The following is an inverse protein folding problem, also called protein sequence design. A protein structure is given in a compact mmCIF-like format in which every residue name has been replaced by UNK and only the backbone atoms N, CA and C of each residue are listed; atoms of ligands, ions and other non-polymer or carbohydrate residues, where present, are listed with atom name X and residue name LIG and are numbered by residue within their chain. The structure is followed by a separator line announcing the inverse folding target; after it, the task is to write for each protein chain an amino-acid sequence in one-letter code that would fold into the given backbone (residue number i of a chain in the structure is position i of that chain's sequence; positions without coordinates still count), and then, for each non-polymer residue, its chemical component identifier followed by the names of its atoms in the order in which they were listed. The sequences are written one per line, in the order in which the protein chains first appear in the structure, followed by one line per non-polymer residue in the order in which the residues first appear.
data_IF_668701171168
#
_entry.id   IF_668701171168
#
_cell.length_a   1.000
_cell.length_b   1.000
_cell.length_c   1.000
_cell.angle_alpha   90.00
_cell.angle_beta   90.00
_cell.angle_gamma   90.00
#
_symmetry.space_group_name_H-M   'P 1'
#
loop_
_entity.id
_entity.type
_entity.pdbx_description
1 polymer ?
#
# COMPACT_ATOMS: atom_id res chain seq x y z
N UNK A 1 21.66 1.40 -11.60
CA UNK A 1 21.76 -0.15 -11.30
C UNK A 1 20.69 -0.31 -10.56
N UNK A 2 20.30 0.34 -9.50
CA UNK A 2 19.21 0.08 -8.79
C UNK A 2 17.98 -0.20 -9.65
N UNK A 3 17.52 0.28 -10.64
CA UNK A 3 16.00 0.73 -11.23
C UNK A 3 16.13 -0.79 -12.02
N UNK A 4 16.84 -1.08 -12.39
CA UNK A 4 17.19 -2.87 -13.48
C UNK A 4 16.52 -3.68 -12.52
N UNK A 5 16.91 -4.35 -11.48
CA UNK A 5 16.51 -5.02 -10.69
C UNK A 5 15.17 -5.40 -10.27
N UNK A 6 14.76 -4.34 -10.26
CA UNK A 6 13.44 -3.51 -9.49
C UNK A 6 12.42 -3.47 -10.77
N UNK A 7 12.61 -3.23 -11.85
CA UNK A 7 11.87 -3.34 -13.15
C UNK A 7 11.85 -4.73 -13.69
N UNK A 8 12.69 -5.76 -13.05
CA UNK A 8 12.16 -6.95 -13.24
C UNK A 8 11.09 -7.70 -12.62
N UNK A 9 11.02 -7.16 -10.86
CA UNK A 9 10.36 -7.80 -9.67
C UNK A 9 9.13 -6.80 -10.76
N UNK A 10 9.09 -6.25 -11.32
CA UNK A 10 7.64 -5.56 -11.54
C UNK A 10 7.15 -6.18 -12.74
N UNK A 11 7.96 -6.51 -13.58
CA UNK A 11 7.63 -7.19 -14.23
C UNK A 11 6.99 -9.01 -14.44
N UNK A 12 8.22 -9.37 -13.34
CA UNK A 12 7.35 -10.51 -12.52
C UNK A 12 5.86 -10.41 -12.15
N UNK A 13 5.83 -9.51 -11.25
CA UNK A 13 4.15 -9.55 -10.61
C UNK A 13 3.27 -9.29 -11.67
N UNK A 14 3.60 -8.20 -12.57
CA UNK A 14 2.44 -8.00 -13.85
C UNK A 14 2.11 -9.38 -14.74
N UNK A 15 3.58 -9.84 -14.98
CA UNK A 15 3.44 -11.59 -15.57
C UNK A 15 2.86 -12.44 -14.60
N UNK A 16 2.93 -12.66 -13.53
CA UNK A 16 1.97 -13.57 -12.66
C UNK A 16 0.16 -13.04 -12.63
N UNK A 17 0.27 -11.80 -12.74
CA UNK A 17 -1.66 -11.76 -13.25
C UNK A 17 -1.90 -11.14 -14.76
N UNK A 18 -0.67 -11.89 -15.54
CA UNK A 18 -1.40 -11.54 -16.55
C UNK A 18 -2.07 -12.50 -17.61
N UNK A 19 -3.49 -12.20 -17.89
CA UNK A 19 -4.09 -14.08 -18.54
C UNK A 19 -5.14 -14.54 -17.43
N UNK A 20 -4.85 -14.09 -15.85
CA UNK A 20 -5.67 -14.52 -14.65
C UNK A 20 -6.73 -13.76 -14.74
N UNK A 21 -7.91 -14.77 -14.06
CA UNK A 21 -9.09 -14.26 -13.38
C UNK A 21 -8.79 -13.52 -11.98
N UNK A 22 -8.74 -11.60 -12.56
CA UNK A 22 -8.76 -11.17 -11.18
C UNK A 22 -9.49 -10.72 -10.54
N UNK A 23 -9.85 -11.27 -9.11
CA UNK A 23 -10.99 -11.07 -8.14
C UNK A 23 -10.47 -9.70 -7.38
N UNK A 24 -11.16 -8.56 -8.13
CA UNK A 24 -10.78 -7.41 -7.47
C UNK A 24 -11.42 -7.06 -5.55
N UNK A 25 -11.09 -7.70 -5.03
CA UNK A 25 -11.20 -7.66 -3.66
C UNK A 25 -10.26 -6.76 -3.00
N UNK A 26 -10.32 -6.31 -1.68
CA UNK A 26 -9.95 -5.65 -0.91
C UNK A 26 -8.23 -5.54 -1.07
N UNK A 27 -7.63 -6.94 -0.72
CA UNK A 27 -6.35 -7.33 -0.64
C UNK A 27 -5.72 -7.00 -2.42
N UNK A 28 -6.50 -7.15 -3.60
CA UNK A 28 -5.92 -7.19 -4.78
C UNK A 28 -5.69 -6.05 -4.82
N UNK A 29 -7.09 -4.83 -4.50
CA UNK A 29 -6.60 -3.78 -5.38
C UNK A 29 -5.45 -2.83 -4.61
N UNK A 30 -5.46 -2.83 -3.16
CA UNK A 30 -4.21 -2.80 -2.38
C UNK A 30 -2.94 -3.52 -2.97
N UNK A 31 -2.59 -4.28 -3.66
CA UNK A 31 -1.31 -4.81 -4.44
C UNK A 31 -1.41 -4.31 -5.87
N UNK A 32 -2.22 -4.11 -6.37
CA UNK A 32 -2.42 -3.57 -7.95
C UNK A 32 -1.99 -1.97 -7.53
N UNK A 33 -2.36 -0.88 -6.46
CA UNK A 33 -2.31 0.14 -5.81
C UNK A 33 -0.64 0.08 -5.49
N UNK A 34 -0.04 -0.50 -5.02
CA UNK A 34 1.10 -0.75 -4.79
C UNK A 34 2.27 -0.71 -6.10
N UNK A 35 1.64 -1.47 -7.06
CA UNK A 35 2.47 -1.62 -7.93
C UNK A 35 2.63 -0.50 -9.12
N UNK A 36 1.43 0.12 -9.05
CA UNK A 36 0.86 1.48 -9.71
C UNK A 36 2.02 2.17 -8.80
N UNK A 37 1.80 2.72 -7.56
CA UNK A 37 2.68 3.66 -6.85
C UNK A 37 3.96 3.63 -6.86
N UNK A 38 4.32 2.73 -6.73
CA UNK A 38 6.05 2.23 -6.77
C UNK A 38 6.99 2.31 -7.60
N UNK A 39 5.36 1.89 -9.45
CA UNK A 39 6.76 2.61 -10.29
C UNK A 39 6.54 4.22 -10.85
N UNK A 40 5.77 4.67 -9.95
CA UNK A 40 5.85 6.62 -10.11
C UNK A 40 6.86 6.97 -9.39
N UNK A 41 6.49 6.11 -7.99
CA UNK A 41 8.48 6.55 -7.31
C UNK A 41 9.24 5.84 -7.77
N UNK A 42 9.20 4.63 -8.40
CA UNK A 42 10.55 4.41 -9.58
C UNK A 42 11.20 5.07 -10.04
N UNK A 43 10.06 6.07 -10.81
CA UNK A 43 10.51 6.20 -12.28
C UNK A 43 11.27 8.05 -11.51
N UNK A 44 10.38 8.51 -10.78
CA UNK A 44 10.97 9.59 -10.18
C UNK A 44 12.44 9.51 -9.55
N UNK A 45 12.62 8.47 -8.87
CA UNK A 45 14.33 7.89 -8.36
C UNK A 45 15.18 8.15 -9.87
N UNK A 46 14.71 7.25 -10.80
CA UNK A 46 15.88 7.54 -12.04
C UNK A 46 16.30 8.78 -12.18
N UNK A 47 14.72 10.21 -12.15
CA UNK A 47 15.45 11.43 -12.30
C UNK A 47 16.88 11.72 -11.15
N UNK A 48 16.94 11.36 -10.01
CA UNK A 48 17.61 11.84 -8.98
C UNK A 48 18.78 11.05 -9.60
N UNK A 49 19.24 9.88 -10.22
CA UNK A 49 20.06 9.18 -10.56
C UNK A 49 20.65 10.19 -11.51
N UNK A 50 20.48 10.90 -11.67
CA UNK A 50 20.93 12.17 -13.18
C UNK A 50 21.57 13.24 -12.07
N UNK A 51 22.46 13.55 -12.30
CA UNK A 51 23.19 14.69 -11.25
C UNK A 51 23.12 15.74 -11.78
N UNK A 52 22.68 16.22 -12.61
CA UNK A 52 22.08 17.81 -13.39
C UNK A 52 20.40 18.01 -12.99
N UNK A 53 19.88 16.93 -12.71
CA UNK A 53 18.45 16.83 -12.26
C UNK A 53 18.61 17.00 -10.60
N UNK A 54 19.03 16.06 -10.10
CA UNK A 54 19.45 16.08 -8.57
C UNK A 54 20.46 17.25 -8.19
N UNK A 55 21.04 18.28 -8.27
CA UNK A 55 21.27 18.98 -8.44
C UNK A 55 19.93 20.30 -8.03
N UNK A 56 19.31 20.13 -8.78
CA UNK A 56 17.92 20.99 -8.49
C UNK A 56 16.95 20.70 -7.66
N UNK A 57 16.76 18.90 -7.64
CA UNK A 57 15.77 18.33 -6.79
C UNK A 57 15.92 18.22 -5.43
N UNK A 58 17.43 18.00 -5.13
CA UNK A 58 17.90 17.89 -4.19
C UNK A 58 17.26 18.74 -2.72
N UNK A 59 16.93 18.06 -1.87
CA UNK A 59 16.44 18.85 -0.44
C UNK A 59 15.04 19.92 -0.89
N UNK A 60 14.62 19.42 -1.89
CA UNK A 60 13.06 20.09 -2.59
C UNK A 60 11.93 19.22 -2.08
N UNK A 61 10.41 19.54 -1.91
CA UNK A 61 9.18 18.70 -1.95
C UNK A 61 9.58 17.64 -3.18
N UNK A 62 10.11 17.69 -4.30
CA UNK A 62 10.54 16.61 -5.11
C UNK A 62 10.91 15.28 -4.27
N UNK A 63 11.82 15.72 -3.96
CA UNK A 63 12.51 14.47 -3.18
C UNK A 63 11.42 13.66 -1.90
N UNK A 64 10.74 14.48 -1.41
CA UNK A 64 9.44 14.21 -0.46
C UNK A 64 8.25 13.28 -1.07
N UNK A 65 8.04 14.14 -2.03
CA UNK A 65 6.98 13.54 -3.16
C UNK A 65 7.57 11.59 -3.24
N UNK A 66 9.03 11.78 -3.92
CA UNK A 66 9.67 10.35 -4.57
C UNK A 66 9.76 9.41 -3.19
N UNK A 67 10.30 10.09 -2.20
CA UNK A 67 10.26 8.35 -0.99
C UNK A 67 9.01 8.26 -0.39
N UNK A 68 8.59 9.02 -0.86
CA UNK A 68 7.00 8.61 -0.05
C UNK A 68 6.09 7.74 -1.13
N UNK A 69 6.02 7.77 -2.26
CA UNK A 69 5.54 7.16 -3.35
C UNK A 69 6.15 5.50 -3.54
N UNK A 70 7.83 5.28 -2.95
CA UNK A 70 8.47 4.39 -2.88
C UNK A 70 8.25 3.95 -1.95
N UNK A 71 8.01 4.19 -0.23
CA UNK A 71 7.83 3.74 0.93
C UNK A 71 6.64 4.12 0.92
N UNK A 72 5.64 4.39 1.23
CA UNK A 72 4.14 4.54 1.64
C UNK A 72 3.07 4.14 0.70
N UNK A 73 3.48 4.21 -0.69
CA UNK A 73 3.12 3.74 -1.68
C UNK A 73 3.51 2.35 -2.08
N UNK A 74 4.57 1.96 -2.34
CA UNK A 74 5.16 0.88 -2.01
C UNK A 74 4.83 -0.21 -0.54
N UNK A 75 5.19 0.28 0.21
CA UNK A 75 5.49 -0.41 1.67
C UNK A 75 4.53 -0.48 2.23
N UNK A 76 3.81 0.40 2.62
CA UNK A 76 2.06 0.38 3.35
C UNK A 76 1.08 -0.16 2.50
N UNK A 77 1.07 0.65 1.36
CA UNK A 77 0.05 -0.62 0.51
C UNK A 77 0.38 -2.20 0.39
N UNK A 78 1.52 -2.15 0.35
CA UNK A 78 1.53 -3.81 0.33
C UNK A 78 1.36 -4.20 1.91
N UNK A 79 1.66 -3.54 3.04
CA UNK A 79 1.20 -4.24 4.42
C UNK A 79 -0.26 -4.25 4.65
N UNK A 80 -1.27 -3.04 3.50
CA UNK A 80 -2.64 -3.16 3.84
C UNK A 80 -3.04 -4.45 3.39
N UNK A 81 -2.28 -4.90 1.80
CA UNK A 81 -2.88 -5.63 1.20
C UNK A 81 -2.87 -7.29 2.22
N UNK A 82 -1.60 -7.20 2.42
CA UNK A 82 -1.13 -8.49 3.43
C UNK A 82 -2.31 -8.72 4.90
N UNK A 83 -2.31 -7.24 5.75
CA UNK A 83 -3.60 -6.98 6.58
C UNK A 83 -4.98 -7.89 5.89
N UNK A 84 -5.46 -7.25 5.23
CA UNK A 84 -6.51 -8.02 4.93
C UNK A 84 -6.45 -9.22 4.36
N UNK A 85 -5.70 -10.05 3.17
CA UNK A 85 -4.93 -11.43 2.62
C UNK A 85 -5.07 -12.46 4.14
N UNK A 86 -4.67 -11.51 4.92
CA UNK A 86 -4.35 -12.57 6.30
C UNK A 86 -5.17 -12.41 7.65
N UNK A 87 -6.25 -11.52 7.34
CA UNK A 87 -7.35 -10.87 8.39
C UNK A 87 -7.94 -12.57 8.15
N UNK A 88 -8.61 -13.07 7.59
CA UNK A 88 -9.44 -14.56 8.33
C UNK A 88 -8.58 -15.50 8.86
N UNK A 89 -7.27 -15.86 8.44
CA UNK A 89 -6.37 -16.66 9.09
C UNK A 89 -5.87 -15.94 10.62
N UNK A 90 -5.95 -14.76 11.10
CA UNK A 90 -5.69 -14.00 12.19
C UNK A 90 -7.06 -14.48 12.93
N UNK A 91 -7.95 -14.02 12.68
CA UNK A 91 -8.98 -13.50 13.48
C UNK A 91 -9.96 -14.51 13.24
N UNK A 92 -10.19 -15.58 12.85
CA UNK A 92 -11.11 -16.74 11.77
C UNK A 92 -12.60 -15.89 11.16
N UNK A 93 -12.60 -14.54 11.21
CA UNK A 93 -13.63 -13.88 10.35
C UNK A 93 -13.38 -13.21 9.45
N UNK A 94 -14.57 -12.63 8.67
CA UNK A 94 -14.25 -11.94 7.70
C UNK A 94 -14.29 -10.97 7.87
N UNK A 95 -13.62 -9.81 7.00
CA UNK A 95 -13.77 -8.12 6.62
C UNK A 95 -15.09 -7.60 6.29
N UNK A 96 -15.41 -6.28 5.94
CA UNK A 96 -16.27 -5.73 5.75
C UNK A 96 -15.58 -5.40 4.26
N UNK A 97 -15.96 -5.88 3.14
CA UNK A 97 -15.60 -5.79 2.04
C UNK A 97 -15.91 -4.32 1.31
N UNK A 98 -16.89 -3.59 1.52
CA UNK A 98 -17.47 -2.52 1.14
C UNK A 98 -16.49 -1.95 1.86
N UNK A 99 -16.31 -1.74 3.58
CA UNK A 99 -15.25 -0.86 4.26
C UNK A 99 -13.93 -0.87 3.67
N UNK A 100 -13.39 -2.01 3.25
CA UNK A 100 -12.30 -2.20 2.91
C UNK A 100 -12.23 -1.56 1.73
N UNK A 101 -13.28 -1.49 0.60
CA UNK A 101 -12.84 -0.85 -0.70
C UNK A 101 -12.94 0.25 -0.75
N UNK A 102 -13.66 1.46 0.75
CA UNK A 102 -13.47 2.67 0.65
C UNK A 102 -12.27 3.23 1.16
N UNK A 103 -12.29 2.53 2.29
CA UNK A 103 -10.40 2.90 2.91
C UNK A 103 -9.49 2.27 1.55
N UNK A 104 -9.77 1.59 0.96
CA UNK A 104 -8.69 1.76 -0.31
C UNK A 104 -8.54 2.75 -1.11
N UNK A 105 -9.83 3.81 -1.24
CA UNK A 105 -10.01 4.29 -2.41
C UNK A 105 -10.03 5.85 -1.80
N UNK A 106 -10.12 6.30 -0.67
CA UNK A 106 -10.14 7.22 0.20
C UNK A 106 -8.39 7.17 0.55
N UNK A 107 -7.80 5.74 0.46
CA UNK A 107 -5.89 5.74 0.65
C UNK A 107 -5.55 6.85 -0.89
N UNK A 108 -5.86 5.72 -1.59
CA UNK A 108 -5.70 5.93 -3.35
C UNK A 108 -5.86 7.60 -3.48
N UNK A 109 -6.69 8.25 -3.11
CA UNK A 109 -6.93 9.66 -3.51
C UNK A 109 -5.85 10.02 -2.82
N UNK A 110 -6.35 9.95 -1.39
CA UNK A 110 -5.77 10.67 -0.44
C UNK A 110 -3.77 11.01 -0.92
N UNK A 111 -3.82 9.57 -1.17
CA UNK A 111 -2.05 9.79 -1.61
C UNK A 111 -1.75 10.56 -2.32
N UNK A 112 -2.44 10.63 -3.65
CA UNK A 112 -2.28 11.07 -4.62
C UNK A 112 -2.11 12.64 -4.73
N UNK A 113 -3.44 12.85 -3.98
CA UNK A 113 -4.02 14.56 -3.75
C UNK A 113 -2.25 15.15 -3.02
N UNK A 114 -2.12 14.42 -1.61
CA UNK A 114 -0.81 14.74 -1.06
C UNK A 114 0.62 14.26 -1.81
N UNK A 115 1.12 13.71 -2.47
CA UNK A 115 2.70 13.57 -2.62
C UNK A 115 2.34 14.13 -4.08
N UNK A 116 1.37 13.66 -5.22
CA UNK A 116 1.32 14.10 -6.19
C UNK A 116 1.72 15.66 -6.87
N UNK A 117 0.79 16.39 -5.74
CA UNK A 117 1.62 17.57 -6.45
C UNK A 117 3.03 18.07 -5.62
N UNK A 118 3.33 17.50 -4.71
CA UNK A 118 4.18 17.32 -4.27
C UNK A 118 6.17 17.34 -4.94
N UNK A 119 6.04 16.90 -6.18
CA UNK A 119 6.30 16.95 -7.03
C UNK A 119 6.98 18.22 -8.18
N UNK A 120 5.46 19.14 -8.29
CA UNK A 120 4.96 19.74 -8.95
C UNK A 120 5.73 20.88 -8.00
N UNK A 121 5.26 21.44 -6.76
CA UNK A 121 6.01 22.38 -5.61
C UNK A 121 7.14 22.00 -5.58
N UNK A 122 8.14 20.56 -5.60
CA UNK A 122 9.63 20.67 -5.54
C UNK A 122 10.18 21.47 -6.90
N UNK A 123 9.56 21.10 -8.34
CA UNK A 123 9.82 21.62 -9.14
C UNK A 123 9.80 23.07 -8.88
N UNK A 124 8.51 23.89 -8.65
CA UNK A 124 8.73 25.28 -8.47
C UNK A 124 9.89 25.52 -7.07
N UNK A 125 10.96 25.23 -6.78
CA UNK A 125 11.87 25.06 -5.70
C UNK A 125 11.42 25.30 -4.45
N UNK A 126 10.14 25.00 -3.67
CA UNK A 126 9.61 24.71 -2.49
C UNK A 126 10.77 23.85 -1.92
N UNK A 127 11.62 24.57 -0.74
CA UNK A 127 12.16 23.37 -0.20
C UNK A 127 11.72 22.58 0.82
N UNK A 128 11.72 21.35 1.17
CA UNK A 128 11.78 20.52 2.40
C UNK A 128 11.85 21.29 3.80
N UNK A 129 10.88 20.69 4.49
CA UNK A 129 11.35 21.27 5.95
C UNK A 129 11.07 23.07 6.34
N UNK A 130 10.69 23.77 5.20
CA UNK A 130 10.45 25.06 5.40
C UNK A 130 9.05 25.24 6.81
N UNK A 131 9.31 26.24 7.77
CA UNK A 131 8.26 26.48 8.28
C UNK A 131 7.49 27.64 7.64
N UNK A 132 7.85 28.35 6.68
CA UNK A 132 7.17 29.42 6.33
C UNK A 132 7.34 29.61 4.70
N UNK A 133 6.90 29.86 3.70
CA UNK A 133 7.21 30.27 2.25
C UNK A 133 6.69 31.64 1.78
N UNK A 134 7.24 32.72 0.80
CA UNK A 134 6.51 33.68 0.77
C UNK A 134 5.26 33.89 -0.05
N UNK A 135 4.73 34.49 0.30
CA UNK A 135 3.19 34.68 0.09
C UNK A 135 3.24 34.57 -1.68
N UNK A 136 4.28 35.85 -2.42
CA UNK A 136 4.96 35.58 -3.92
C UNK A 136 4.97 34.49 -4.36
N UNK A 137 5.31 34.13 -3.64
CA UNK A 137 5.66 32.57 -4.76
C UNK A 137 4.41 31.56 -5.08
N UNK A 138 3.06 31.93 -5.16
CA UNK A 138 1.77 31.44 -5.47
C UNK A 138 1.68 29.71 -5.30
N UNK A 139 2.35 29.37 -3.96
CA UNK A 139 2.81 27.71 -3.79
C UNK A 139 1.67 27.49 -2.79
N UNK A 140 0.49 28.72 -2.29
CA UNK A 140 -0.43 28.67 -1.24
C UNK A 140 -1.43 27.29 -1.94
N UNK A 141 -1.79 27.97 -2.68
CA UNK A 141 -3.05 26.19 -4.14
C UNK A 141 -2.67 25.06 -3.87
N UNK A 142 -1.32 25.17 -4.15
CA UNK A 142 -0.97 23.24 -4.01
C UNK A 142 -0.58 22.98 -2.58
N UNK A 143 -0.10 23.40 -1.16
CA UNK A 143 -0.01 23.50 -0.83
C UNK A 143 -0.97 22.99 0.28
N UNK A 144 -2.75 24.03 0.38
CA UNK A 144 -3.95 23.86 0.47
C UNK A 144 -4.30 22.36 0.09
N UNK A 145 -4.02 21.45 -1.34
CA UNK A 145 -4.42 20.44 -1.96
C UNK A 145 -3.56 19.51 -1.32
N UNK A 146 -2.10 19.30 -0.95
CA UNK A 146 -1.50 18.29 -0.14
C UNK A 146 -2.20 18.32 0.89
N UNK A 147 -2.35 19.29 1.87
CA UNK A 147 -3.08 19.40 2.97
C UNK A 147 -4.12 18.33 3.26
N UNK A 148 -5.13 18.98 2.35
CA UNK A 148 -6.83 18.21 2.27
C UNK A 148 -6.43 16.73 2.25
N UNK A 149 -5.56 16.61 0.92
CA UNK A 149 -4.99 15.21 0.72
C UNK A 149 -4.70 14.49 2.11
N UNK A 150 -4.33 15.15 3.19
CA UNK A 150 -3.52 14.43 4.27
C UNK A 150 -4.57 14.29 5.10
N UNK A 151 -5.36 15.10 4.53
CA UNK A 151 -6.86 14.44 6.05
C UNK A 151 -7.43 13.73 5.34
N UNK A 152 -7.70 13.17 3.93
CA UNK A 152 -8.24 12.20 3.49
C UNK A 152 -7.54 10.78 3.70
N UNK A 153 -6.05 11.18 3.65
CA UNK A 153 -5.69 10.02 4.10
C UNK A 153 -5.74 9.23 5.68
N UNK A 154 -5.83 10.57 6.53
CA UNK A 154 -6.26 10.58 8.06
C UNK A 154 -7.53 10.02 8.07
N UNK A 155 -8.39 10.20 7.21
CA UNK A 155 -9.91 9.24 7.51
C UNK A 155 -9.79 7.86 6.62
N UNK A 156 -9.43 7.93 5.70
CA UNK A 156 -8.87 6.26 5.09
C UNK A 156 -8.22 5.43 6.33
N UNK A 157 -7.59 5.82 7.41
CA UNK A 157 -7.09 5.06 8.32
C UNK A 157 -8.02 4.94 9.38
N UNK A 158 -8.96 6.11 9.59
CA UNK A 158 -9.97 5.81 10.90
C UNK A 158 -11.08 4.85 10.09
N UNK A 159 -11.56 4.82 8.62
CA UNK A 159 -12.26 3.34 8.09
C UNK A 159 -11.60 2.23 8.21
N UNK A 160 -10.19 2.07 8.22
CA UNK A 160 -9.87 0.61 8.61
C UNK A 160 -9.91 0.98 9.50
N UNK A 161 -9.80 1.38 10.90
CA UNK A 161 -9.74 0.78 12.15
C UNK A 161 -10.93 0.44 12.66
N UNK A 162 -11.92 1.57 11.56
CA UNK A 162 -13.45 0.88 12.05
C UNK A 162 -13.73 -0.31 11.43
N UNK A 163 -13.15 -0.69 10.24
CA UNK A 163 -14.16 -1.90 9.80
C UNK A 163 -13.09 -2.93 10.58
N UNK A 164 -11.60 -3.15 10.98
CA UNK A 164 -10.97 -3.64 11.32
C UNK A 164 -11.18 -4.09 12.86
N UNK A 165 -12.05 -3.22 13.88
CA UNK A 165 -12.07 -3.57 15.05
C UNK A 165 -13.72 -4.53 14.63
N UNK A 166 -14.92 -3.52 14.55
CA UNK A 166 -16.42 -4.13 13.88
C UNK A 166 -16.41 -5.66 13.60
N UNK A 167 -15.27 -5.81 12.03
CA UNK A 167 -15.13 -7.10 11.73
C UNK A 167 -14.37 -8.10 12.42
N UNK A 168 -13.61 -7.91 13.39
CA UNK A 168 -12.74 -8.74 14.22
C UNK A 168 -14.24 -9.15 15.13
N UNK A 169 -14.72 -8.55 15.70
CA UNK A 169 -16.25 -8.43 17.12
C UNK A 169 -17.77 -9.16 15.98
N UNK A 170 -17.94 -9.10 14.91
CA UNK A 170 -19.28 -8.89 14.44
C UNK A 170 -18.85 -9.48 12.90
N UNK A 171 -17.77 -10.06 12.77
CA UNK A 171 -18.04 -10.35 11.26
C UNK A 171 -18.08 -11.96 11.09
N UNK A 172 -18.40 -12.12 9.68
CA UNK A 172 -18.70 -13.77 9.66
C UNK A 172 -17.59 -14.51 9.45
N UNK A 173 -17.69 -15.81 10.20
CA UNK A 173 -17.00 -17.08 10.44
C UNK A 173 -16.22 -17.01 8.92
N UNK A 174 -15.10 -17.38 9.25
CA UNK A 174 -14.45 -16.94 7.59
C UNK A 174 -14.47 -18.40 7.10
N UNK A 175 -14.58 -18.73 5.96
CA UNK A 175 -14.94 -20.13 5.52
C UNK A 175 -13.42 -20.85 5.48
N UNK A 176 -13.05 -22.13 5.24
CA UNK A 176 -11.63 -23.24 5.39
C UNK A 176 -10.15 -22.33 4.65
N UNK A 177 -10.74 -21.55 3.00
CA UNK A 177 -9.90 -21.12 2.21
C UNK A 177 -10.83 -19.83 1.44
N UNK A 178 -10.77 -18.84 1.81
CA UNK A 178 -11.43 -17.86 1.72
C UNK A 178 -11.23 -17.05 0.29
N UNK A 179 -10.14 -17.57 -0.16
CA UNK A 179 -9.14 -16.87 -1.37
C UNK A 179 -9.05 -18.32 -2.71
N UNK A 180 -9.35 -19.12 -1.83
CA UNK A 180 -9.35 -20.32 -2.97
C UNK A 180 -8.05 -19.98 -3.73
N UNK A 181 -6.82 -19.90 -2.64
CA UNK A 181 -5.88 -20.02 -2.48
C UNK A 181 -5.16 -21.48 -2.20
N UNK A 182 -4.40 -21.90 -3.40
CA UNK A 182 -4.00 -23.22 -3.64
C UNK A 182 -2.28 -23.49 -3.04
N UNK A 183 -2.22 -22.46 -1.51
CA UNK A 183 -0.39 -22.49 -0.57
C UNK A 183 -1.00 -23.07 0.31
N UNK A 184 0.03 -23.56 1.17
CA UNK A 184 0.32 -24.36 2.21
C UNK A 184 -0.25 -23.52 3.60
N UNK A 185 -0.11 -22.04 3.62
CA UNK A 185 -1.11 -21.44 4.62
C UNK A 185 -2.49 -21.62 5.01
N UNK A 186 -2.97 -22.16 3.53
CA UNK A 186 -4.67 -22.06 3.76
C UNK A 186 -4.96 -23.65 3.20
N UNK A 187 -4.10 -24.62 3.45
CA UNK A 187 -4.56 -25.60 3.70
C UNK A 187 -4.88 -26.16 4.72
N UNK A 188 -4.70 -25.17 5.73
CA UNK A 188 -5.17 -25.75 7.29
C UNK A 188 -6.21 -24.14 7.58
N UNK A 189 -6.89 -24.97 8.70
CA UNK A 189 -8.23 -24.09 9.22
C UNK A 189 -7.85 -22.58 9.25
N UNK A 190 -9.03 -21.93 9.73
CA UNK A 190 -8.99 -20.52 9.99
C UNK A 190 -9.59 -19.88 11.15
N UNK A 191 -9.04 -19.92 12.37
CA UNK A 191 -7.66 -19.29 12.90
C UNK A 191 -6.56 -20.84 12.48
N UNK A 192 -5.59 -20.86 12.44
CA UNK A 192 -4.59 -21.67 13.13
C UNK A 192 -4.94 -22.45 14.26
N UNK A 193 -4.93 -23.70 14.51
CA UNK A 193 -4.84 -24.51 15.93
C UNK A 193 -3.63 -23.96 16.58
N UNK A 194 -3.69 -23.60 17.74
CA UNK A 194 -2.47 -23.37 18.48
C UNK A 194 -1.24 -24.47 18.66
N UNK A 195 -1.92 -25.55 18.17
CA UNK A 195 -0.75 -26.53 18.20
C UNK A 195 -0.36 -26.76 16.84
N UNK A 196 -0.35 -25.84 16.14
CA UNK A 196 0.89 -25.66 14.45
C UNK A 196 1.90 -26.04 14.64
N UNK A 197 2.99 -25.90 15.91
CA UNK A 197 4.27 -26.44 16.24
C UNK A 197 3.80 -27.99 16.56
N UNK A 198 3.06 -28.48 16.62
CA UNK A 198 2.57 -30.20 16.79
C UNK A 198 1.94 -30.25 15.40
N UNK A 199 1.86 -29.66 14.43
CA UNK A 199 1.66 -30.87 13.34
C UNK A 199 1.67 -32.42 13.17
N UNK A 200 1.26 -32.92 13.55
CA UNK A 200 1.68 -34.42 13.64
C UNK A 200 2.24 -34.83 12.73
N UNK A 201 3.45 -35.35 13.24
CA UNK A 201 4.87 -35.83 12.43
C UNK A 201 4.18 -37.02 11.50
N UNK A 202 4.45 -37.70 10.89
CA UNK A 202 4.01 -38.68 10.10
C UNK A 202 4.15 -40.08 11.01
N UNK A 203 5.40 -39.87 12.16
CA UNK A 203 5.25 -40.81 13.30
C UNK A 203 4.30 -40.76 14.06
N UNK A 204 3.61 -39.57 13.73
CA UNK A 204 2.10 -39.46 15.15
C UNK A 204 0.87 -40.36 14.81
N UNK A 205 1.09 -39.98 13.64
CA UNK A 205 -0.33 -41.35 12.95
C UNK A 205 -0.29 -42.83 13.28
N UNK A 206 0.50 -43.09 14.01
CA UNK A 206 0.67 -44.54 14.23
C UNK A 206 0.56 -44.40 15.45
N UNK A 207 0.28 -43.70 16.45
CA UNK A 207 -0.55 -44.38 18.12
C UNK A 207 -1.87 -43.64 18.17
#
# INVERSE_FOLDING_TARGET
VIAVPTGVKIFNWLGTIWGGKLKLNTPMLFSLGFIGMFVIGGLSGVTHSIVPADTQQTDTYYVVAHFHYVLFGGALFGIFSGLYYWFPKVWGKMYNESLGKIHFWLMMIGFNLTFGPMHWLGLQGQVRRTWVYAEETNLQFWNIIVTVGAFIIALSIIVFMINWIFSKRNGEKAPFDPWDARTLEWAIPSPTPCLLYTSPSPRDKHR
#
